data_IF_193910796562
#
_entry.id   IF_193910796562
#
_cell.length_a   1.000
_cell.length_b   1.000
_cell.length_c   1.000
_cell.angle_alpha   90.00
_cell.angle_beta   90.00
_cell.angle_gamma   90.00
#
_symmetry.space_group_name_H-M   'P 1'
#
loop_
_entity.id
_entity.type
_entity.pdbx_description
1 polymer ?
#
# COMPACT_ATOMS: atom_id res chain seq x y z
N UNK A 1 22.42 0.99 16.97
CA UNK A 1 21.74 1.23 15.94
C UNK A 1 20.56 -0.26 15.48
N UNK A 2 19.57 -0.78 15.67
CA UNK A 2 19.11 -1.58 15.39
C UNK A 2 17.80 -1.60 13.79
N UNK A 3 18.25 -1.14 12.55
CA UNK A 3 17.89 -0.85 11.55
C UNK A 3 16.49 -1.88 11.31
N UNK A 4 16.59 -2.97 11.67
CA UNK A 4 15.40 -3.88 11.30
C UNK A 4 14.14 -3.61 11.40
N UNK A 5 13.98 -2.68 13.00
CA UNK A 5 12.64 -2.70 13.28
C UNK A 5 11.96 -1.84 12.65
N UNK A 6 12.44 -0.56 12.27
CA UNK A 6 11.82 0.81 10.77
C UNK A 6 11.24 -0.09 9.34
N UNK A 7 11.42 -0.58 9.27
CA UNK A 7 10.80 -1.30 8.03
C UNK A 7 9.57 -1.68 8.11
N UNK A 8 9.13 -1.99 9.55
CA UNK A 8 8.02 -3.20 9.83
C UNK A 8 6.94 -2.35 9.84
N UNK A 9 6.89 -0.98 10.75
CA UNK A 9 5.62 -0.44 10.97
C UNK A 9 5.99 0.83 10.05
N UNK A 10 4.20 1.57 10.33
CA UNK A 10 4.01 2.45 9.85
C UNK A 10 3.86 3.78 10.99
N UNK A 11 4.29 5.06 10.38
CA UNK A 11 4.77 5.78 11.97
C UNK A 11 3.88 7.31 11.75
N UNK A 12 3.29 8.05 12.76
CA UNK A 12 2.49 9.24 12.75
C UNK A 12 3.46 10.22 13.23
N UNK A 13 3.55 10.97 13.24
CA UNK A 13 3.78 12.06 13.76
C UNK A 13 3.29 13.72 13.01
N UNK A 14 3.29 14.86 14.24
CA UNK A 14 3.22 16.20 13.69
C UNK A 14 4.58 16.18 12.76
N UNK A 15 3.81 17.73 11.15
CA UNK A 15 5.35 18.39 11.08
C UNK A 15 6.60 18.60 11.58
N UNK A 16 6.34 19.21 12.98
CA UNK A 16 7.04 19.76 13.59
C UNK A 16 7.77 18.51 14.71
N UNK A 17 7.76 17.14 14.18
CA UNK A 17 8.28 16.22 14.92
C UNK A 17 7.68 15.54 16.04
N UNK A 18 6.51 16.29 16.69
CA UNK A 18 6.01 16.03 17.83
C UNK A 18 5.03 14.47 17.18
N UNK A 19 4.97 13.83 19.04
CA UNK A 19 3.95 12.74 18.87
C UNK A 19 2.50 13.30 19.45
N UNK A 20 1.49 12.44 18.25
CA UNK A 20 0.40 13.05 19.05
C UNK A 20 -0.08 11.64 19.71
N UNK A 21 -0.80 13.19 20.69
CA UNK A 21 -1.52 11.71 22.15
C UNK A 21 -2.34 10.87 21.84
N UNK A 22 -2.82 11.13 20.66
CA UNK A 22 -3.94 9.82 20.35
C UNK A 22 -3.15 8.75 19.87
N UNK A 23 -1.75 8.25 19.37
CA UNK A 23 -1.21 7.54 18.62
C UNK A 23 -1.16 6.12 20.00
N UNK A 24 -1.64 4.96 18.64
CA UNK A 24 -1.68 3.70 19.78
C UNK A 24 -0.49 3.36 20.52
N UNK A 25 -1.13 2.65 21.79
CA UNK A 25 -0.39 2.00 22.95
C UNK A 25 -0.44 0.69 22.68
N UNK A 26 0.92 -0.29 22.26
CA UNK A 26 0.67 -1.37 21.99
C UNK A 26 1.28 -2.16 23.83
N UNK A 27 0.33 -2.83 23.73
CA UNK A 27 -0.06 -3.86 25.14
C UNK A 27 1.46 -4.51 25.47
N UNK A 28 2.29 -4.36 26.47
CA UNK A 28 3.63 -4.86 26.75
C UNK A 28 4.33 -4.60 25.87
N UNK A 29 4.40 -3.15 24.80
CA UNK A 29 5.03 -2.52 24.64
C UNK A 29 5.67 -1.54 24.59
N UNK A 30 6.10 -1.36 25.96
CA UNK A 30 6.91 -0.11 26.90
C UNK A 30 7.45 0.99 26.01
N UNK A 31 8.80 0.07 25.68
CA UNK A 31 10.25 0.25 24.72
C UNK A 31 9.88 0.92 23.43
N UNK A 32 8.20 0.81 22.98
CA UNK A 32 8.41 0.84 21.36
C UNK A 32 8.36 2.57 21.45
N UNK A 33 8.79 2.48 20.07
CA UNK A 33 8.23 4.21 19.99
C UNK A 33 6.96 4.92 19.57
N UNK A 34 7.08 6.14 20.23
CA UNK A 34 5.82 6.29 19.97
C UNK A 34 4.72 6.82 19.48
N UNK A 35 5.98 7.28 18.03
CA UNK A 35 5.48 7.28 16.93
C UNK A 35 5.07 6.30 16.20
N UNK A 36 5.15 4.77 16.67
CA UNK A 36 4.30 3.68 16.05
C UNK A 36 2.57 3.88 16.15
N UNK A 37 2.06 4.03 14.56
CA UNK A 37 0.46 3.88 14.49
C UNK A 37 0.47 2.47 14.10
N UNK A 38 0.67 1.69 13.13
CA UNK A 38 0.61 0.33 12.54
C UNK A 38 1.87 -0.71 12.52
N UNK A 39 1.61 -1.58 12.80
CA UNK A 39 2.77 -2.76 12.49
C UNK A 39 2.58 -3.79 11.36
N UNK A 40 3.46 -4.37 11.15
CA UNK A 40 3.61 -5.49 10.42
C UNK A 40 3.46 -5.33 8.85
N UNK A 41 3.86 -4.08 8.07
CA UNK A 41 3.89 -4.23 7.01
C UNK A 41 5.38 -4.19 6.79
N UNK A 42 5.56 -4.75 5.46
CA UNK A 42 6.86 -5.24 4.91
C UNK A 42 7.64 -4.11 4.30
N UNK A 43 7.69 -3.46 3.27
CA UNK A 43 8.03 -2.61 2.40
C UNK A 43 7.09 -1.87 1.81
N UNK A 44 6.26 -0.61 2.09
CA UNK A 44 5.33 0.00 1.89
C UNK A 44 5.93 1.34 0.52
N UNK A 45 5.43 1.02 -0.12
CA UNK A 45 5.62 1.83 -1.39
C UNK A 45 4.99 2.94 -2.00
N UNK A 46 3.74 2.75 -1.96
CA UNK A 46 2.36 3.91 -2.48
C UNK A 46 1.70 3.89 -1.38
N UNK A 47 1.43 5.34 -0.99
CA UNK A 47 0.58 5.63 0.31
C UNK A 47 -0.37 6.60 -0.37
N UNK A 48 -1.75 7.12 -0.37
CA UNK A 48 -2.87 7.90 -0.16
C UNK A 48 -3.62 7.91 0.81
N UNK A 49 -4.43 9.46 1.20
CA UNK A 49 -5.80 9.74 1.83
C UNK A 49 -6.51 9.90 0.75
N UNK A 50 -7.65 9.02 1.41
CA UNK A 50 -8.69 8.77 0.44
C UNK A 50 -9.46 10.53 0.36
N UNK A 51 -9.79 10.89 -0.61
CA UNK A 51 -10.40 12.45 -0.35
C UNK A 51 -12.15 11.91 -0.15
N UNK A 52 -12.78 10.76 0.00
CA UNK A 52 -14.06 10.47 0.39
C UNK A 52 -14.32 10.12 2.02
N UNK A 53 -13.32 9.50 2.62
CA UNK A 53 -13.50 9.35 3.85
C UNK A 53 -12.28 9.55 5.05
N UNK A 54 -11.44 10.12 4.32
CA UNK A 54 -10.25 10.61 5.07
C UNK A 54 -9.46 9.06 5.88
N UNK A 55 -9.83 7.80 4.98
CA UNK A 55 -8.51 6.81 5.16
C UNK A 55 -7.57 7.01 4.32
N UNK A 56 -6.41 6.00 5.66
CA UNK A 56 -5.32 6.14 4.41
C UNK A 56 -5.15 4.77 3.78
N UNK A 57 -4.77 5.04 3.20
CA UNK A 57 -4.59 3.34 2.17
C UNK A 57 -2.92 3.59 1.50
N UNK A 58 -2.42 2.16 1.38
CA UNK A 58 -0.83 2.12 1.49
C UNK A 58 -1.21 0.55 0.40
N UNK A 59 -0.01 0.91 -0.33
CA UNK A 59 0.60 -0.55 -1.15
C UNK A 59 1.48 -1.12 -0.17
N UNK A 60 2.31 -2.49 -0.47
CA UNK A 60 3.26 -2.85 0.22
C UNK A 60 3.90 -4.23 -0.54
N UNK A 61 4.99 -4.32 -0.90
CA UNK A 61 6.07 -5.43 -1.21
C UNK A 61 5.90 -6.69 -0.25
N UNK A 62 5.61 -7.99 -0.99
CA UNK A 62 5.92 -8.90 -0.33
C UNK A 62 7.50 -9.43 -0.77
N UNK A 63 8.05 -10.42 -0.12
CA UNK A 63 8.88 -10.73 -0.66
C UNK A 63 9.15 -11.57 -2.37
N UNK A 64 8.98 -12.47 -2.04
CA UNK A 64 8.27 -13.02 -3.89
C UNK A 64 7.07 -13.44 -4.24
N UNK A 65 6.05 -12.66 -3.80
CA UNK A 65 4.19 -12.43 -4.21
C UNK A 65 4.08 -12.33 -2.82
N UNK A 66 3.12 -11.92 -2.49
CA UNK A 66 2.05 -11.15 -1.66
C UNK A 66 2.01 -10.11 -1.20
N UNK A 67 2.37 -8.89 -2.18
CA UNK A 67 2.48 -7.55 -2.30
C UNK A 67 0.69 -7.46 -1.81
N UNK A 68 0.65 -6.40 -1.44
CA UNK A 68 -0.73 -6.35 -1.11
C UNK A 68 -0.98 -4.49 -1.09
N UNK A 69 -2.32 -4.25 -0.76
CA UNK A 69 -3.37 -3.37 -1.04
C UNK A 69 -4.20 -3.09 0.44
N UNK A 70 -4.30 -1.94 0.89
CA UNK A 70 -5.03 -1.95 2.49
C UNK A 70 -5.25 -0.79 3.02
N UNK A 71 -5.70 -0.78 4.06
CA UNK A 71 -5.74 0.66 4.98
C UNK A 71 -4.81 0.71 5.89
N UNK A 72 -4.07 1.68 6.17
CA UNK A 72 -3.39 2.16 7.56
C UNK A 72 -4.54 2.17 8.68
N UNK A 73 -4.44 1.08 9.30
CA UNK A 73 -5.32 0.88 10.72
C UNK A 73 -4.73 1.59 12.05
N UNK A 74 -5.64 2.34 13.19
CA UNK A 74 -4.92 2.43 14.41
C UNK A 74 -4.45 1.30 15.14
N UNK A 75 -3.08 1.26 15.77
CA UNK A 75 -2.69 -0.04 16.46
C UNK A 75 -2.88 -1.41 15.70
N UNK A 76 -3.30 -1.92 14.66
CA UNK A 76 -3.41 -3.15 13.75
C UNK A 76 -2.32 -3.55 13.54
N UNK A 77 -2.44 -4.83 12.90
CA UNK A 77 -1.24 -5.31 12.74
C UNK A 77 -1.12 -6.30 11.48
N UNK A 78 -0.67 -6.25 10.08
CA UNK A 78 -0.78 -6.94 8.90
C UNK A 78 0.22 -7.93 8.68
N UNK A 79 1.00 -8.19 10.23
CA UNK A 79 1.71 -9.59 10.10
C UNK A 79 2.90 -10.03 9.70
N UNK A 80 3.46 -9.34 9.11
CA UNK A 80 5.08 -9.31 8.74
C UNK A 80 5.95 -9.63 10.09
N UNK A 81 6.59 -10.52 9.80
CA UNK A 81 6.75 -11.56 8.95
C UNK A 81 6.44 -13.12 9.34
N UNK A 82 5.18 -12.78 9.69
CA UNK A 82 3.94 -14.37 10.18
C UNK A 82 3.48 -14.43 9.50
N UNK A 83 2.93 -13.76 8.40
CA UNK A 83 1.93 -13.75 7.03
C UNK A 83 2.72 -13.65 6.10
N UNK A 84 2.49 -14.13 5.23
CA UNK A 84 2.96 -14.37 3.48
C UNK A 84 2.17 -14.21 3.03
N UNK A 85 0.74 -13.25 2.84
CA UNK A 85 -0.14 -13.23 1.86
C UNK A 85 0.00 -14.47 0.70
N UNK A 86 0.58 -15.49 1.01
CA UNK A 86 0.69 -16.32 0.26
C UNK A 86 1.93 -16.10 -1.20
N UNK A 87 2.85 -15.45 -0.47
CA UNK A 87 4.26 -15.17 -1.52
C UNK A 87 4.90 -16.27 -0.48
N UNK A 88 6.02 -16.40 -0.67
CA UNK A 88 7.40 -17.30 -0.64
C UNK A 88 8.48 -15.91 -0.29
N UNK A 89 10.02 -16.70 0.28
CA UNK A 89 11.47 -16.15 0.47
C UNK A 89 11.92 -16.29 -1.22
N UNK A 90 12.78 -15.54 -1.36
CA UNK A 90 13.53 -15.63 -2.29
C UNK A 90 13.61 -16.71 -2.63
N UNK A 91 14.19 -17.91 -1.90
CA UNK A 91 15.03 -18.94 -1.89
C UNK A 91 13.56 -20.27 -2.23
N UNK A 92 12.27 -19.50 -2.36
CA UNK A 92 11.18 -20.12 -2.35
C UNK A 92 10.37 -20.67 -1.50
N UNK A 93 11.08 -20.74 0.06
CA UNK A 93 10.50 -21.54 0.88
C UNK A 93 9.15 -20.40 1.01
N UNK A 94 8.12 -20.97 2.04
CA UNK A 94 7.01 -20.63 2.71
C UNK A 94 7.47 -19.57 3.83
N UNK A 95 6.95 -18.29 3.44
CA UNK A 95 6.77 -17.33 5.11
C UNK A 95 6.07 -17.86 6.10
N UNK A 96 4.76 -17.84 5.76
CA UNK A 96 3.57 -18.21 6.87
C UNK A 96 2.44 -18.60 6.13
N UNK A 97 0.96 -18.67 6.63
CA UNK A 97 -0.03 -18.50 6.24
C UNK A 97 -0.18 -17.48 5.10
N UNK A 98 -1.53 -17.18 4.57
CA UNK A 98 -1.49 -16.21 3.45
C UNK A 98 -2.45 -15.25 4.61
N UNK A 99 -3.09 -15.34 5.35
CA UNK A 99 -4.02 -15.24 6.36
C UNK A 99 -4.04 -15.34 7.59
N UNK A 100 -4.45 -15.06 8.98
CA UNK A 100 -5.01 -15.86 10.28
C UNK A 100 -5.70 -14.64 11.30
N UNK A 101 -6.96 -15.43 11.69
CA UNK A 101 -7.29 -14.62 12.63
C UNK A 101 -6.21 -13.58 13.83
N UNK A 102 -6.32 -12.18 14.54
CA UNK A 102 -5.61 -11.80 14.80
C UNK A 102 -4.73 -10.76 14.49
N UNK A 103 -4.94 -10.75 12.88
CA UNK A 103 -4.29 -9.64 11.94
C UNK A 103 -5.09 -9.00 10.88
N UNK A 104 -4.89 -7.84 11.03
CA UNK A 104 -5.58 -7.15 9.66
C UNK A 104 -5.66 -7.25 8.42
N UNK A 105 -6.42 -7.27 7.43
CA UNK A 105 -6.94 -8.39 6.44
C UNK A 105 -6.34 -6.82 5.35
N UNK A 106 -5.43 -7.83 4.51
CA UNK A 106 -5.74 -6.59 3.13
C UNK A 106 -6.93 -6.65 2.30
N UNK A 107 -7.13 -5.77 1.39
CA UNK A 107 -8.44 -5.69 0.57
C UNK A 107 -8.04 -6.25 -0.42
N UNK A 108 -6.60 -6.02 -0.76
CA UNK A 108 -5.97 -7.13 -2.28
C UNK A 108 -4.86 -7.53 -1.84
N UNK A 109 -4.55 -8.83 -2.37
CA UNK A 109 -3.20 -8.96 -2.37
C UNK A 109 -2.83 -10.00 -3.79
N UNK A 110 -1.45 -9.95 -4.12
CA UNK A 110 -1.14 -10.36 -5.53
C UNK A 110 0.11 -11.51 -5.32
N UNK A 111 -0.28 -12.65 -5.62
CA UNK A 111 0.52 -13.90 -5.95
C UNK A 111 1.08 -14.23 -7.51
N UNK A 112 1.65 -13.97 -8.26
CA UNK A 112 2.83 -13.72 -7.85
C UNK A 112 2.87 -11.99 -7.40
N UNK A 113 4.11 -11.60 -6.88
CA UNK A 113 4.67 -10.10 -6.87
C UNK A 113 4.20 -8.91 -8.47
N UNK A 114 3.35 -8.40 -7.63
CA UNK A 114 3.06 -7.41 -9.03
C UNK A 114 4.14 -6.05 -9.09
N UNK A 115 5.18 -6.15 -7.59
CA UNK A 115 6.22 -5.15 -7.07
C UNK A 115 4.92 -3.64 -7.37
N UNK A 116 3.73 -4.08 -6.72
CA UNK A 116 2.93 -2.44 -6.75
C UNK A 116 4.06 -1.57 -6.34
N UNK A 117 4.16 -0.51 -6.40
CA UNK A 117 4.64 1.09 -6.35
C UNK A 117 3.85 2.18 -5.79
N UNK A 118 3.47 2.98 -6.93
CA UNK A 118 2.48 4.06 -5.87
C UNK A 118 1.20 3.52 -6.31
N UNK A 119 0.46 4.41 -4.99
CA UNK A 119 -0.99 4.67 -5.53
C UNK A 119 -2.22 5.44 -5.41
N UNK A 120 -2.70 5.81 -5.66
CA UNK A 120 -3.75 7.37 -5.41
C UNK A 120 -5.41 6.53 -5.67
N UNK A 121 -5.98 7.52 -4.44
CA UNK A 121 -7.11 7.22 -4.63
C UNK A 121 -7.83 7.89 -5.23
N UNK A 122 -8.66 7.39 -6.71
CA UNK A 122 -8.78 8.65 -8.09
C UNK A 122 -9.91 9.79 -7.84
N UNK A 123 -9.91 10.42 -7.71
CA UNK A 123 -11.04 12.21 -7.73
C UNK A 123 -10.48 13.00 -8.64
N UNK A 124 -11.62 13.06 -9.69
CA UNK A 124 -11.54 13.69 -10.95
C UNK A 124 -12.72 13.50 -11.72
N UNK A 125 -12.77 14.62 -12.70
CA UNK A 125 -13.46 14.88 -13.39
C UNK A 125 -13.60 14.05 -15.45
N UNK A 126 -12.15 13.81 -15.01
CA UNK A 126 -11.75 12.81 -16.27
C UNK A 126 -12.41 11.41 -16.70
N UNK A 127 -12.21 10.72 -15.42
CA UNK A 127 -12.72 9.43 -15.59
C UNK A 127 -13.64 9.18 -14.23
N UNK A 128 -15.21 9.93 -14.04
CA UNK A 128 -16.02 10.06 -13.03
C UNK A 128 -16.36 8.48 -12.88
N UNK A 129 -16.46 7.92 -13.52
CA UNK A 129 -16.82 6.29 -12.78
C UNK A 129 -15.74 5.86 -12.15
N UNK A 130 -14.19 6.26 -12.14
CA UNK A 130 -13.42 6.07 -10.95
C UNK A 130 -13.72 6.75 -9.55
N UNK A 131 -13.63 7.46 -9.46
CA UNK A 131 -13.80 8.16 -8.30
C UNK A 131 -14.13 7.23 -7.26
N UNK A 132 -13.51 7.08 -6.23
CA UNK A 132 -13.06 6.10 -4.83
C UNK A 132 -12.59 5.11 -5.63
N UNK A 133 -12.32 4.70 -6.50
CA UNK A 133 -11.17 3.55 -6.67
C UNK A 133 -9.95 3.14 -6.65
N UNK A 134 -9.01 2.78 -6.07
CA UNK A 134 -7.90 2.50 -5.92
C UNK A 134 -6.91 2.90 -7.26
N UNK A 135 -6.05 3.77 -8.03
CA UNK A 135 -5.47 3.63 -8.71
C UNK A 135 -4.13 3.07 -8.32
N UNK A 136 -3.27 1.75 -8.68
CA UNK A 136 -2.17 1.16 -8.20
C UNK A 136 -1.56 0.78 -9.58
N UNK A 137 0.07 1.41 -9.47
CA UNK A 137 1.03 1.13 -10.32
C UNK A 137 1.79 0.03 -10.03
N UNK A 138 2.87 -0.42 -11.04
CA UNK A 138 3.55 -1.38 -10.53
C UNK A 138 4.62 -1.59 -11.51
N UNK A 139 6.01 -1.78 -10.78
CA UNK A 139 7.61 -2.28 -11.21
C UNK A 139 7.57 -3.21 -12.16
N UNK A 140 6.87 -4.85 -11.88
CA UNK A 140 7.37 -6.13 -12.28
C UNK A 140 7.04 -6.03 -13.15
N UNK A 141 5.23 -5.95 -13.47
CA UNK A 141 3.96 -6.49 -13.62
C UNK A 141 4.02 -4.97 -14.96
N UNK A 142 4.78 -3.75 -14.97
CA UNK A 142 4.60 -2.65 -15.69
C UNK A 142 2.91 -2.18 -16.30
N UNK A 143 2.07 -2.15 -14.92
CA UNK A 143 0.98 -2.55 -14.88
C UNK A 143 0.05 -1.05 -14.69
N UNK A 144 -0.51 -0.71 -15.17
CA UNK A 144 -1.65 -0.02 -14.36
C UNK A 144 -2.59 -0.14 -14.05
N UNK A 145 -3.24 -0.63 -12.31
CA UNK A 145 -4.66 -1.26 -12.15
C UNK A 145 -5.45 -0.62 -11.37
N UNK A 146 -6.53 -0.90 -11.82
CA UNK A 146 -8.12 0.30 -11.01
C UNK A 146 -8.70 -0.98 -10.13
N UNK A 147 -8.31 -0.61 -8.90
CA UNK A 147 -9.01 -1.57 -7.85
C UNK A 147 -10.48 -0.83 -7.60
N UNK A 148 -11.66 -1.77 -7.61
CA UNK A 148 -12.82 -1.08 -7.02
C UNK A 148 -13.00 -1.75 -5.51
N UNK A 149 -13.24 -0.86 -4.62
CA UNK A 149 -13.52 -1.59 -3.34
C UNK A 149 -14.65 -0.84 -2.69
N UNK A 150 -15.01 -1.23 -1.68
CA UNK A 150 -16.27 -0.18 -0.90
C UNK A 150 -15.41 -0.58 0.84
N UNK A 151 -15.12 -0.03 1.81
CA UNK A 151 -14.27 0.01 3.13
C UNK A 151 -13.01 -0.61 2.51
N UNK A 152 -13.31 -1.82 3.16
CA UNK A 152 -12.29 -2.59 3.62
C UNK A 152 -12.45 -4.13 2.40
N UNK A 153 -13.43 -4.01 1.45
CA UNK A 153 -14.35 -5.21 0.81
C UNK A 153 -13.49 -4.86 -0.51
N UNK A 154 -12.58 -5.74 -1.25
CA UNK A 154 -12.51 -5.80 -2.68
C UNK A 154 -13.68 -6.11 -3.31
N UNK A 155 -14.01 -5.57 -4.45
CA UNK A 155 -15.08 -5.72 -5.62
C UNK A 155 -14.36 -6.37 -6.35
N UNK A 156 -13.73 -5.27 -7.53
CA UNK A 156 -13.17 -6.10 -8.90
C UNK A 156 -11.35 -5.55 -8.89
N UNK A 157 -11.12 -5.79 -9.94
CA UNK A 157 -9.55 -5.63 -10.51
C UNK A 157 -9.91 -5.48 -12.10
N UNK A 158 -9.51 -4.32 -12.35
CA UNK A 158 -8.94 -4.01 -13.80
C UNK A 158 -7.50 -3.82 -14.48
N UNK A 159 -6.91 -4.68 -14.92
CA UNK A 159 -5.66 -3.71 -15.82
C UNK A 159 -6.00 -2.87 -16.83
N UNK A 160 -5.73 -1.39 -16.75
CA UNK A 160 -6.36 -0.60 -17.61
C UNK A 160 -5.09 -0.62 -18.60
N UNK A 161 -3.56 -0.98 -18.41
CA UNK A 161 -2.70 -1.35 -19.25
C UNK A 161 -1.47 -1.93 -18.60
N UNK A 162 -1.27 -2.96 -19.37
CA UNK A 162 0.10 -3.47 -18.75
C UNK A 162 1.16 -3.78 -20.25
N UNK A 163 2.73 -3.96 -19.66
CA UNK A 163 3.87 -3.37 -20.53
C UNK A 163 4.10 -2.42 -21.69
N UNK A 164 3.23 -1.65 -21.28
CA UNK A 164 3.22 -0.33 -22.52
C UNK A 164 4.21 0.76 -22.47
N UNK A 165 4.85 1.10 -21.26
CA UNK A 165 5.55 2.31 -20.88
C UNK A 165 6.36 1.95 -19.92
N UNK A 166 6.74 0.45 -19.57
CA UNK A 166 7.73 0.14 -18.73
C UNK A 166 7.53 -0.12 -17.21
N UNK A 167 8.35 0.29 -16.84
CA UNK A 167 8.25 0.39 -15.02
C UNK A 167 7.65 1.34 -14.48
N UNK A 168 6.74 1.57 -13.92
CA UNK A 168 5.71 2.47 -13.32
C UNK A 168 6.27 2.82 -11.59
N UNK A 169 6.80 3.81 -11.65
CA UNK A 169 7.59 4.36 -10.69
C UNK A 169 6.51 4.50 -9.79
N UNK A 170 5.84 5.94 -10.62
CA UNK A 170 4.71 6.87 -9.56
C UNK A 170 3.32 7.29 -10.28
N UNK A 171 2.57 7.60 -9.78
CA UNK A 171 1.70 8.07 -10.16
C UNK A 171 0.26 9.55 -9.24
N UNK A 172 -0.25 10.45 -10.32
CA UNK A 172 -0.41 11.41 -9.58
C UNK A 172 -1.66 11.83 -10.32
N UNK A 173 -2.31 12.85 -9.35
CA UNK A 173 -4.19 13.09 -10.28
C UNK A 173 -4.11 14.35 -10.11
N UNK A 174 -4.15 15.14 -11.38
CA UNK A 174 -3.95 17.05 -11.27
C UNK A 174 -5.57 17.56 -10.47
N UNK A 175 -5.53 17.59 -9.76
CA UNK A 175 -6.77 18.40 -8.95
C UNK A 175 -7.96 18.82 -9.33
N UNK A 176 -7.37 19.47 -10.42
CA UNK A 176 -8.21 20.34 -11.24
C UNK A 176 -9.37 19.73 -12.55
N UNK A 177 -8.37 18.96 -12.80
CA UNK A 177 -8.97 17.74 -14.24
C UNK A 177 -9.43 16.77 -13.96
N UNK A 178 -8.62 15.71 -12.80
CA UNK A 178 -8.72 14.38 -13.05
C UNK A 178 -7.47 14.02 -13.78
N UNK A 179 -7.09 14.56 -14.52
CA UNK A 179 -5.74 14.01 -15.32
C UNK A 179 -4.86 12.99 -14.53
N UNK A 180 -4.28 12.00 -15.09
CA UNK A 180 -3.60 10.93 -14.37
C UNK A 180 -2.16 11.44 -15.33
N UNK A 181 -1.15 11.68 -14.40
CA UNK A 181 0.07 11.65 -14.82
C UNK A 181 0.86 10.09 -14.03
N UNK A 182 1.86 9.63 -14.92
CA UNK A 182 2.57 8.49 -14.76
C UNK A 182 4.07 8.78 -14.38
N UNK A 183 4.86 8.54 -13.58
CA UNK A 183 6.20 8.63 -13.45
C UNK A 183 7.14 7.00 -14.15
N UNK A 184 7.68 7.01 -15.07
CA UNK A 184 8.65 5.31 -15.61
C UNK A 184 9.98 5.30 -14.75
N UNK A 185 10.57 4.46 -14.64
CA UNK A 185 12.14 4.08 -14.37
C UNK A 185 12.81 4.75 -15.27
N UNK A 186 12.55 4.80 -16.27
CA UNK A 186 13.17 5.39 -17.63
C UNK A 186 13.81 6.82 -17.80
N UNK A 187 12.77 7.41 -16.74
CA UNK A 187 12.66 8.86 -16.76
C UNK A 187 11.63 9.59 -17.75
N UNK A 188 10.58 8.65 -18.05
CA UNK A 188 9.30 9.15 -18.93
C UNK A 188 8.71 9.49 -18.30
N UNK A 189 7.73 11.02 -18.09
CA UNK A 189 6.53 11.34 -18.00
C UNK A 189 5.27 10.89 -19.02
N UNK A 190 4.11 10.19 -18.51
CA UNK A 190 3.28 10.14 -19.31
C UNK A 190 1.75 10.68 -19.12
N UNK A 191 1.32 11.08 -19.91
CA UNK A 191 -0.25 11.32 -19.19
C UNK A 191 -1.45 10.70 -19.85
#
# INVERSE_FOLDING_TARGET
>A
YRSSAASDVYKRQHLDGKIPKDNPKFKGKDNWLPEIYQIGVRNPQGMDVSPYNNKIYLTNHGARGGDWFGEAKYGENYGWKILGWGGTNYTGTKIGPKWKPGFSKAIKYWVPSIAASSMVIYKGEEFKEWNGDALITSLRDQSLRKIKFNDDKFISEEIIFKDKIGRIRDIEIQEKTGEIFLITDQGSVWK
#
